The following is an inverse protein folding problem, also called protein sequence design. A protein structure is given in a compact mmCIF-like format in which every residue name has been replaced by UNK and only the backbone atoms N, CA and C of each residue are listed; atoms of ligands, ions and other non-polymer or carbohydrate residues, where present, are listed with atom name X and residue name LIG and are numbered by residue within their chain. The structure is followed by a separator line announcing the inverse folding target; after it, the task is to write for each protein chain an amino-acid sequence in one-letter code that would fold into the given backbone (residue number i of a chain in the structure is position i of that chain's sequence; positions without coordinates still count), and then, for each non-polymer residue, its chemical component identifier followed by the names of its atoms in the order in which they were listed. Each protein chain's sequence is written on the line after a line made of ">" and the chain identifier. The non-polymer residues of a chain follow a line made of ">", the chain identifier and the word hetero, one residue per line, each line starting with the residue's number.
data_IF_446059622426
#
_entry.id   IF_446059622426
#
_cell.length_a   1.000
_cell.length_b   1.000
_cell.length_c   1.000
_cell.angle_alpha   90.00
_cell.angle_beta   90.00
_cell.angle_gamma   90.00
#
_symmetry.space_group_name_H-M   'P 1'
#
loop_
_entity.id
_entity.type
_entity.pdbx_description
1 polymer ?
#
# COMPACT_ATOMS: atom_id res chain seq x y z
N UNK A 1 9.45 1.17 -52.65
CA UNK A 1 10.79 1.63 -52.29
C UNK A 1 11.44 2.45 -53.12
N UNK A 2 11.57 3.92 -53.34
CA UNK A 2 12.15 4.62 -54.40
C UNK A 2 13.44 4.99 -54.42
N UNK A 3 13.86 4.65 -53.20
CA UNK A 3 15.48 4.45 -53.24
C UNK A 3 16.35 3.65 -52.74
N UNK A 4 17.49 3.20 -53.19
CA UNK A 4 18.68 1.67 -53.34
C UNK A 4 19.24 2.27 -51.89
N UNK A 5 19.41 3.48 -51.50
CA UNK A 5 19.57 4.06 -49.82
C UNK A 5 18.88 3.04 -48.95
N UNK A 6 17.14 3.36 -49.42
CA UNK A 6 16.45 2.97 -48.72
C UNK A 6 15.85 1.59 -48.18
N UNK A 7 16.38 0.79 -49.40
CA UNK A 7 16.39 -1.11 -49.28
C UNK A 7 17.48 -0.85 -49.34
N UNK A 8 18.60 -0.41 -49.15
CA UNK A 8 19.84 -1.53 -48.63
C UNK A 8 19.58 -1.04 -46.66
N UNK A 9 18.63 0.18 -46.46
CA UNK A 9 18.73 0.15 -44.78
C UNK A 9 17.72 -0.47 -44.32
N UNK A 10 16.75 -1.05 -44.85
CA UNK A 10 15.05 -2.03 -44.77
C UNK A 10 16.18 -3.51 -44.55
N UNK A 11 17.10 -3.95 -45.51
CA UNK A 11 17.79 -5.52 -45.83
C UNK A 11 18.59 -5.15 -44.50
N UNK A 12 19.22 -3.98 -44.33
CA UNK A 12 20.02 -3.97 -43.20
C UNK A 12 19.64 -4.39 -41.44
N UNK A 13 18.38 -3.12 -41.57
CA UNK A 13 17.86 -3.54 -40.38
C UNK A 13 17.24 -5.20 -40.55
N UNK A 14 16.84 -5.51 -41.03
CA UNK A 14 16.32 -7.25 -41.00
C UNK A 14 17.45 -7.69 -40.59
N UNK A 15 18.38 -7.79 -41.67
CA UNK A 15 20.07 -9.00 -41.00
C UNK A 15 20.16 -8.17 -39.84
N UNK A 16 19.97 -7.44 -39.03
CA UNK A 16 21.32 -6.80 -37.81
C UNK A 16 19.87 -7.69 -36.41
N UNK A 17 18.49 -7.46 -37.17
CA UNK A 17 17.40 -8.26 -35.98
C UNK A 17 18.01 -9.65 -36.00
N UNK A 18 18.32 -10.06 -36.96
CA UNK A 18 18.53 -11.82 -37.26
C UNK A 18 20.39 -11.91 -36.59
N UNK A 19 20.94 -11.10 -35.70
CA UNK A 19 22.09 -10.96 -35.56
C UNK A 19 23.50 -11.05 -36.70
N UNK A 20 23.52 -10.30 -37.64
CA UNK A 20 24.62 -10.67 -38.81
C UNK A 20 25.19 -9.23 -37.71
N UNK A 21 26.33 -9.70 -38.01
CA UNK A 21 27.52 -8.25 -37.75
C UNK A 21 27.51 -6.98 -39.41
N UNK A 22 27.53 -5.82 -39.06
CA UNK A 22 27.16 -4.60 -39.62
C UNK A 22 28.43 -5.47 -41.26
N UNK A 23 29.98 -5.84 -40.81
CA UNK A 23 30.46 -6.88 -42.04
C UNK A 23 30.09 -7.66 -42.88
N UNK A 24 29.35 -8.24 -42.59
CA UNK A 24 28.38 -9.13 -43.05
C UNK A 24 27.08 -8.59 -43.88
N UNK A 25 26.56 -7.88 -43.39
CA UNK A 25 25.64 -6.94 -43.76
C UNK A 25 25.66 -6.18 -45.11
N UNK A 26 27.19 -5.53 -44.90
CA UNK A 26 27.42 -4.86 -45.71
C UNK A 26 27.82 -6.05 -47.19
N UNK A 27 28.39 -7.06 -46.81
CA UNK A 27 29.18 -7.99 -48.22
C UNK A 27 27.78 -8.73 -48.26
N UNK A 28 26.41 -8.98 -47.98
CA UNK A 28 25.61 -9.26 -48.33
C UNK A 28 24.71 -8.61 -48.85
N UNK A 29 24.82 -6.88 -49.04
CA UNK A 29 24.20 -6.51 -49.55
C UNK A 29 24.58 -5.71 -50.77
N UNK A 30 26.21 -6.05 -50.64
CA UNK A 30 26.86 -5.84 -52.15
C UNK A 30 26.59 -6.97 -53.30
N UNK A 31 26.15 -8.16 -52.64
CA UNK A 31 26.28 -9.39 -53.24
C UNK A 31 24.49 -9.25 -53.81
N UNK A 32 23.60 -8.48 -53.54
CA UNK A 32 22.37 -8.51 -53.80
C UNK A 32 22.02 -7.46 -54.83
N UNK A 33 23.02 -6.23 -54.90
CA UNK A 33 23.59 -4.83 -56.10
C UNK A 33 23.81 -6.02 -57.07
N UNK A 34 24.87 -6.38 -56.53
CA UNK A 34 25.67 -7.45 -58.26
C UNK A 34 24.91 -8.55 -58.85
N UNK A 35 23.97 -8.95 -58.03
CA UNK A 35 22.85 -9.72 -59.00
C UNK A 35 21.88 -9.00 -59.55
N UNK A 36 21.90 -7.89 -58.80
CA UNK A 36 20.59 -6.96 -59.52
C UNK A 36 19.01 -7.34 -58.76
N UNK A 37 18.97 -7.97 -57.48
CA UNK A 37 18.40 -8.17 -56.53
C UNK A 37 17.56 -7.56 -55.88
N UNK A 38 18.34 -6.42 -55.44
CA UNK A 38 18.54 -5.28 -54.20
C UNK A 38 16.79 -5.00 -53.89
N UNK A 39 16.03 -4.89 -54.85
CA UNK A 39 14.42 -4.28 -54.69
C UNK A 39 13.95 -5.17 -54.37
N UNK A 40 13.98 -6.48 -54.97
CA UNK A 40 13.15 -7.50 -54.35
C UNK A 40 13.08 -7.96 -52.87
N UNK A 41 14.67 -8.28 -52.61
CA UNK A 41 15.45 -8.36 -51.17
C UNK A 41 14.69 -7.28 -50.55
N UNK A 42 14.93 -6.20 -50.95
CA UNK A 42 14.10 -4.91 -49.72
C UNK A 42 12.77 -5.31 -49.23
N UNK A 43 12.01 -5.78 -50.74
CA UNK A 43 10.31 -5.93 -50.37
C UNK A 43 10.04 -6.93 -49.37
N UNK A 44 11.01 -7.83 -49.66
CA UNK A 44 10.76 -9.14 -48.80
C UNK A 44 11.47 -9.04 -47.13
N UNK A 45 12.36 -8.40 -47.11
CA UNK A 45 12.58 -7.60 -45.88
C UNK A 45 11.96 -6.72 -45.14
N UNK A 46 11.26 -5.74 -45.88
CA UNK A 46 10.47 -5.23 -45.24
C UNK A 46 8.82 -5.82 -44.54
N UNK A 47 8.45 -6.92 -45.10
CA UNK A 47 7.13 -7.78 -45.50
C UNK A 47 7.59 -8.56 -44.06
N UNK A 48 8.91 -9.08 -43.59
CA UNK A 48 9.39 -9.19 -42.08
C UNK A 48 9.48 -8.49 -41.74
N UNK A 49 9.92 -7.65 -41.51
CA UNK A 49 10.30 -6.38 -40.38
C UNK A 49 9.04 -5.99 -40.06
N UNK A 50 7.50 -6.00 -40.92
CA UNK A 50 6.03 -5.62 -40.45
C UNK A 50 5.96 -6.79 -39.83
N UNK A 51 6.05 -7.85 -39.83
CA UNK A 51 5.22 -8.90 -39.71
C UNK A 51 5.92 -9.16 -37.69
N UNK A 52 7.74 -8.85 -37.84
CA UNK A 52 8.42 -8.77 -36.59
C UNK A 52 7.45 -8.03 -35.86
N UNK A 53 7.35 -6.69 -36.52
CA UNK A 53 6.75 -5.60 -35.53
C UNK A 53 5.42 -5.62 -34.74
N UNK A 54 4.80 -6.12 -35.52
CA UNK A 54 3.31 -6.67 -35.56
C UNK A 54 3.51 -7.64 -34.21
N UNK A 55 4.22 -8.88 -33.88
CA UNK A 55 4.13 -9.97 -33.41
C UNK A 55 4.99 -9.19 -31.96
N UNK A 56 5.78 -8.67 -32.00
CA UNK A 56 6.22 -7.77 -30.47
C UNK A 56 5.64 -7.02 -30.08
N UNK A 57 4.56 -5.75 -30.98
CA UNK A 57 3.46 -4.73 -30.38
C UNK A 57 2.52 -5.85 -29.74
N UNK A 58 2.08 -7.23 -30.17
CA UNK A 58 1.11 -7.90 -29.74
C UNK A 58 1.54 -9.04 -28.32
N UNK A 59 3.11 -9.38 -28.36
CA UNK A 59 3.38 -9.95 -27.50
C UNK A 59 3.57 -8.68 -26.10
N UNK A 60 3.96 -7.48 -26.36
CA UNK A 60 4.28 -6.52 -25.29
C UNK A 60 2.66 -5.73 -24.83
N UNK A 61 2.01 -6.28 -25.71
CA UNK A 61 0.20 -5.63 -25.25
C UNK A 61 -0.18 -7.12 -24.53
N UNK A 62 0.31 -8.08 -24.50
CA UNK A 62 -0.23 -9.63 -24.19
C UNK A 62 0.31 -9.36 -22.64
N UNK A 63 1.90 -9.11 -22.48
CA UNK A 63 2.32 -9.18 -21.48
C UNK A 63 1.79 -7.75 -20.91
N UNK A 64 1.55 -6.89 -21.02
CA UNK A 64 1.33 -5.96 -20.25
C UNK A 64 -0.18 -6.13 -19.43
N UNK A 65 -1.17 -6.47 -20.53
CA UNK A 65 -2.32 -6.84 -19.77
C UNK A 65 -2.43 -7.89 -18.89
N UNK A 66 -1.29 -9.12 -18.75
CA UNK A 66 -0.98 -10.01 -17.64
C UNK A 66 -0.24 -9.16 -16.52
N UNK A 67 0.64 -8.31 -16.54
CA UNK A 67 0.79 -7.23 -15.45
C UNK A 67 -0.26 -6.64 -14.76
N UNK A 68 -0.83 -6.42 -15.80
CA UNK A 68 -2.52 -5.05 -15.20
C UNK A 68 -3.01 -6.44 -14.35
N UNK A 69 -3.89 -7.58 -15.06
CA UNK A 69 -4.44 -8.61 -14.12
C UNK A 69 -3.84 -9.26 -13.10
N UNK A 70 -2.28 -8.95 -13.12
CA UNK A 70 -2.01 -9.77 -11.73
C UNK A 70 -2.04 -9.05 -10.77
N UNK A 71 -1.63 -7.06 -11.31
CA UNK A 71 -1.69 -6.34 -10.38
C UNK A 71 -2.92 -6.15 -9.50
N UNK A 72 -4.22 -5.87 -10.34
CA UNK A 72 -5.57 -6.13 -9.73
C UNK A 72 -5.66 -7.25 -9.13
N UNK A 73 -5.49 -8.34 -9.10
CA UNK A 73 -5.50 -9.35 -8.47
C UNK A 73 -4.73 -9.74 -6.86
N UNK A 74 -3.59 -9.21 -7.22
CA UNK A 74 -2.88 -8.72 -5.65
C UNK A 74 -3.83 -7.74 -4.77
N UNK A 75 -4.29 -6.52 -5.52
CA UNK A 75 -4.80 -5.82 -4.32
C UNK A 75 -6.15 -6.04 -4.40
N UNK A 76 -6.68 -7.02 -4.98
CA UNK A 76 -8.33 -7.33 -5.00
C UNK A 76 -7.91 -8.99 -3.44
N UNK A 77 -6.94 -9.30 -3.64
CA UNK A 77 -6.35 -10.12 -2.36
C UNK A 77 -6.00 -9.28 -1.37
N UNK A 78 -5.07 -8.28 -1.49
CA UNK A 78 -4.98 -7.08 -0.29
C UNK A 78 -5.78 -6.79 0.50
N UNK A 79 -6.82 -6.21 -0.16
CA UNK A 79 -8.03 -5.44 0.24
C UNK A 79 -8.76 -6.60 0.93
N UNK A 80 -8.81 -7.86 0.34
CA UNK A 80 -10.24 -8.82 0.93
C UNK A 80 -8.99 -9.19 2.33
N UNK A 81 -7.94 -9.60 2.26
CA UNK A 81 -6.83 -9.76 3.46
C UNK A 81 -7.28 -8.82 4.69
N UNK A 82 -6.92 -7.72 4.13
CA UNK A 82 -7.77 -6.53 5.79
C UNK A 82 -8.80 -6.62 6.25
N UNK A 83 -9.81 -6.36 4.71
CA UNK A 83 -11.14 -6.51 5.54
C UNK A 83 -11.27 -7.62 6.10
N UNK A 84 -11.06 -8.95 6.19
CA UNK A 84 -11.14 -10.01 6.96
C UNK A 84 -10.59 -10.16 8.01
N UNK A 85 -9.30 -8.83 8.75
CA UNK A 85 -8.81 -8.95 9.50
C UNK A 85 -9.59 -8.31 10.15
N UNK A 86 -9.85 -6.71 10.07
CA UNK A 86 -10.41 -5.67 10.44
C UNK A 86 -11.81 -6.48 10.71
N UNK A 87 -12.60 -7.26 10.34
CA UNK A 87 -13.67 -8.16 10.43
C UNK A 87 -13.43 -9.20 11.89
N UNK A 88 -12.23 -9.92 12.14
CA UNK A 88 -12.26 -10.69 13.16
C UNK A 88 -11.42 -10.19 13.84
N UNK A 89 -10.77 -8.99 14.03
CA UNK A 89 -10.13 -8.81 14.82
C UNK A 89 -10.90 -7.61 16.04
N UNK A 90 -10.91 -8.58 17.21
CA UNK A 90 -12.06 -8.10 18.66
C UNK A 90 -11.26 -7.16 19.52
N UNK A 91 -9.95 -7.46 19.26
CA UNK A 91 -8.85 -6.21 19.83
C UNK A 91 -7.56 -6.04 19.26
N UNK A 92 -7.01 -4.58 19.17
CA UNK A 92 -5.43 -4.69 19.20
C UNK A 92 -4.73 -4.03 20.29
N UNK A 93 -3.71 -5.35 20.75
CA UNK A 93 -3.12 -5.04 21.52
C UNK A 93 -3.79 -5.03 23.08
N UNK A 94 -4.90 -5.56 23.03
CA UNK A 94 -5.81 -5.50 24.47
C UNK A 94 -6.62 -4.55 24.47
N UNK A 95 -6.77 -3.92 23.48
CA UNK A 95 -7.40 -2.73 23.20
C UNK A 95 -8.90 -2.92 22.31
N UNK A 96 -10.32 -2.81 22.66
CA UNK A 96 -11.01 -3.81 21.92
C UNK A 96 -11.60 -2.44 21.12
N UNK A 97 -12.08 -3.47 19.87
CA UNK A 97 -12.19 -2.23 18.88
C UNK A 97 -13.89 -2.87 18.77
N UNK A 98 -14.75 -1.51 18.92
CA UNK A 98 -16.10 -1.61 18.98
C UNK A 98 -16.40 -2.01 17.01
N UNK A 99 -17.54 -2.83 17.33
CA UNK A 99 -17.85 -3.03 15.82
C UNK A 99 -18.86 -1.91 14.91
N UNK A 100 -19.08 -0.75 15.49
CA UNK A 100 -19.39 0.51 14.67
C UNK A 100 -17.89 1.33 14.05
N UNK A 101 -16.76 0.88 14.75
CA UNK A 101 -15.41 1.43 14.14
C UNK A 101 -14.95 0.52 13.08
N UNK A 102 -15.76 -0.54 12.73
CA UNK A 102 -14.71 -1.18 11.77
C UNK A 102 -14.71 -0.65 10.23
N UNK A 103 -16.26 -0.48 10.03
CA UNK A 103 -16.62 0.20 9.19
C UNK A 103 -15.81 1.72 8.74
N UNK A 104 -15.38 2.47 9.85
CA UNK A 104 -14.59 4.03 10.06
C UNK A 104 -13.06 3.37 9.23
N UNK A 105 -12.44 2.13 10.12
CA UNK A 105 -11.52 2.14 9.91
C UNK A 105 -11.16 1.20 8.54
N UNK A 106 -11.79 0.89 7.94
CA UNK A 106 -11.89 0.37 6.21
C UNK A 106 -12.29 1.51 5.48
N UNK A 107 -13.16 2.31 6.09
CA UNK A 107 -13.06 3.97 4.96
C UNK A 107 -11.73 4.68 4.91
N UNK A 108 -11.49 4.56 5.91
CA UNK A 108 -9.87 5.52 6.75
C UNK A 108 -8.76 4.51 5.90
N UNK A 109 -8.67 3.42 5.68
CA UNK A 109 -7.70 2.53 5.20
C UNK A 109 -7.89 2.63 3.65
N UNK A 110 -8.86 2.50 3.07
CA UNK A 110 -9.40 2.28 1.55
C UNK A 110 -9.93 3.61 0.61
N UNK A 111 -11.17 4.27 1.67
CA UNK A 111 -11.90 5.20 0.44
C UNK A 111 -11.18 6.50 0.33
N UNK A 112 -10.88 6.58 -1.21
CA UNK A 112 -10.33 7.75 -1.90
C UNK A 112 -11.08 8.62 -2.22
N UNK A 113 -10.55 9.75 -2.06
CA UNK A 113 -10.95 11.19 -1.90
C UNK A 113 -11.03 11.22 -4.24
N UNK A 114 -11.41 12.78 -4.46
CA UNK A 114 -10.99 12.98 -5.80
C UNK A 114 -9.45 12.83 -6.40
N UNK A 115 -9.02 13.09 -5.13
CA UNK A 115 -7.49 13.12 -5.96
C UNK A 115 -6.78 11.62 -5.64
N UNK A 116 -7.54 10.86 -5.50
CA UNK A 116 -7.25 9.20 -5.33
C UNK A 116 -6.55 8.85 -4.15
N UNK A 117 -6.29 9.56 -3.17
CA UNK A 117 -5.49 9.44 -1.91
C UNK A 117 -6.86 9.64 -0.97
N UNK A 118 -6.16 8.42 -0.01
CA UNK A 118 -7.05 7.73 1.49
C UNK A 118 -6.65 8.68 2.29
N UNK A 119 -7.69 9.21 2.91
CA UNK A 119 -6.64 9.59 4.11
C UNK A 119 -6.32 9.09 5.54
N UNK A 120 -5.97 7.64 5.10
CA UNK A 120 -4.77 7.00 5.66
C UNK A 120 -3.52 7.88 5.26
N UNK A 121 -3.55 7.65 4.02
CA UNK A 121 -2.38 8.33 3.25
C UNK A 121 -1.68 10.25 4.06
N UNK A 122 -2.88 10.62 3.59
CA UNK A 122 -3.18 12.15 3.61
C UNK A 122 -2.41 12.57 5.27
N UNK A 123 -3.04 11.72 6.60
CA UNK A 123 -2.70 11.27 7.39
C UNK A 123 -1.28 11.11 7.93
N UNK A 124 -0.81 9.78 7.14
CA UNK A 124 0.73 9.57 7.00
C UNK A 124 1.80 10.76 6.95
N UNK A 125 1.45 11.02 5.29
CA UNK A 125 2.42 11.43 4.95
C UNK A 125 2.66 13.66 5.19
N UNK A 126 1.52 13.58 6.04
CA UNK A 126 1.48 14.99 6.86
C UNK A 126 2.68 15.06 7.40
N UNK A 127 2.93 13.60 7.96
CA UNK A 127 4.68 13.93 8.95
C UNK A 127 4.58 12.60 9.10
N UNK A 128 5.31 12.49 7.32
CA UNK A 128 5.96 11.03 7.38
C UNK A 128 6.85 10.41 8.05
N UNK A 129 7.98 11.11 8.55
CA UNK A 129 8.89 10.82 9.67
C UNK A 129 8.58 10.52 10.78
N UNK A 130 7.81 11.24 11.71
CA UNK A 130 7.31 11.11 12.94
C UNK A 130 6.64 9.35 12.96
N UNK A 131 5.27 9.25 11.98
CA UNK A 131 4.32 9.01 11.33
C UNK A 131 5.34 7.46 11.27
N UNK A 132 6.61 7.25 10.62
CA UNK A 132 6.82 5.84 10.34
C UNK A 132 7.32 5.23 11.73
N UNK A 133 8.23 6.75 12.76
CA UNK A 133 9.21 6.07 13.65
C UNK A 133 8.07 5.54 15.12
N UNK A 134 6.77 6.55 14.79
CA UNK A 134 5.95 6.04 15.95
C UNK A 134 5.44 4.63 15.30
N UNK A 135 4.73 4.07 14.22
CA UNK A 135 4.51 2.83 13.60
C UNK A 135 5.70 1.88 13.93
N UNK A 136 6.86 2.00 13.71
CA UNK A 136 7.98 1.25 13.60
C UNK A 136 8.11 0.93 15.13
N UNK A 137 8.00 2.02 16.67
CA UNK A 137 8.02 1.66 17.70
C UNK A 137 6.83 0.75 18.20
N UNK A 138 5.71 1.19 17.76
CA UNK A 138 4.30 0.18 17.90
C UNK A 138 4.67 -1.22 17.39
N UNK A 139 5.02 -1.35 16.55
CA UNK A 139 5.23 -2.57 16.01
C UNK A 139 6.51 -3.09 16.63
N UNK A 140 7.24 -2.79 17.12
CA UNK A 140 8.27 -3.24 17.96
C UNK A 140 8.14 -3.86 19.38
N UNK A 141 7.36 -2.52 19.88
CA UNK A 141 7.00 -2.74 21.04
C UNK A 141 6.01 -2.03 22.06
N UNK A 142 4.68 -2.34 20.86
CA UNK A 142 3.61 -1.74 21.27
C UNK A 142 2.78 -2.46 22.90
N UNK A 143 3.04 -3.62 22.83
CA UNK A 143 2.45 -4.77 24.13
C UNK A 143 2.81 -3.96 25.34
N UNK A 144 4.82 -4.02 25.44
CA UNK A 144 5.00 -3.22 26.81
C UNK A 144 4.49 -1.77 26.89
N UNK A 145 4.45 -0.99 25.39
CA UNK A 145 3.68 0.13 25.86
C UNK A 145 2.30 0.52 26.07
N UNK A 146 1.19 -0.84 25.62
CA UNK A 146 0.17 -0.88 26.15
C UNK A 146 0.22 -1.00 27.49
N UNK A 147 0.72 -2.45 27.90
CA UNK A 147 0.56 -2.96 29.39
C UNK A 147 1.37 -1.93 30.27
N UNK A 148 2.30 -1.29 30.10
CA UNK A 148 2.97 -0.12 31.06
C UNK A 148 1.74 0.99 31.22
N UNK A 149 0.66 1.67 29.82
CA UNK A 149 0.25 2.71 30.41
C UNK A 149 -0.77 1.75 31.22
N UNK A 150 -1.40 0.85 31.13
CA UNK A 150 -2.75 0.37 31.32
C UNK A 150 -2.08 -0.04 33.20
N UNK A 151 -0.94 -0.21 33.49
CA UNK A 151 -0.36 -0.64 34.97
C UNK A 151 -0.07 0.90 35.24
N UNK A 152 0.23 2.22 34.86
CA UNK A 152 0.16 3.65 34.94
C UNK A 152 -1.25 4.28 35.42
N UNK A 153 -2.50 3.67 34.51
CA UNK A 153 -3.72 4.20 34.54
C UNK A 153 -4.66 3.51 36.13
N UNK A 154 -3.75 2.39 35.84
CA UNK A 154 -4.51 1.61 37.39
C UNK A 154 -4.13 2.19 38.56
N UNK A 155 -2.64 2.44 38.85
CA UNK A 155 -1.99 3.04 39.73
C UNK A 155 -2.00 3.80 40.40
N UNK A 156 -2.30 5.08 39.16
CA UNK A 156 -3.25 6.38 39.76
C UNK A 156 -4.48 6.54 39.98
N UNK A 157 -5.50 5.73 39.39
CA UNK A 157 -6.58 5.83 39.90
C UNK A 157 -6.90 5.43 41.09
N UNK A 158 -6.27 4.19 41.32
CA UNK A 158 -6.08 3.62 43.12
C UNK A 158 -5.54 4.63 43.75
N UNK A 159 -4.50 5.75 43.15
CA UNK A 159 -4.01 6.49 44.22
C UNK A 159 -5.00 7.84 44.67
N UNK A 160 -5.57 7.48 43.45
CA UNK A 160 -6.69 9.00 43.36
C UNK A 160 -7.94 8.49 44.52
N UNK A 161 -8.45 6.86 44.44
CA UNK A 161 -9.34 6.60 45.08
C UNK A 161 -8.68 6.40 46.48
N UNK A 162 -7.67 6.23 46.89
CA UNK A 162 -6.82 5.83 48.32
C UNK A 162 -7.34 7.62 48.95
N UNK A 163 -6.64 8.34 48.27
CA UNK A 163 -6.79 10.32 48.50
C UNK A 163 -8.34 10.44 49.11
N UNK A 164 -9.09 10.20 48.25
CA UNK A 164 -10.81 10.20 48.60
C UNK A 164 -11.34 9.70 49.58
N UNK A 165 -10.23 8.02 49.87
CA UNK A 165 -11.13 7.93 51.01
C UNK A 165 -10.34 8.37 52.25
N UNK A 166 -9.13 8.91 52.33
CA UNK A 166 -8.20 9.22 53.14
C UNK A 166 -8.80 10.66 54.00
N UNK A 167 -9.40 11.44 52.68
CA UNK A 167 -10.56 12.94 52.83
C UNK A 167 -11.60 12.66 53.70
N UNK A 168 -12.33 11.22 52.95
CA UNK A 168 -13.50 11.00 53.74
C UNK A 168 -13.29 10.42 55.53
N UNK A 169 -12.47 10.06 55.53
CA UNK A 169 -12.31 9.15 56.96
C UNK A 169 -11.55 10.90 57.78
N UNK A 170 -11.11 12.02 57.34
CA UNK A 170 -10.74 12.80 58.07
C UNK A 170 -12.07 13.57 58.35
N UNK A 171 -12.76 13.68 57.22
CA UNK A 171 -14.09 14.41 57.60
C UNK A 171 -14.82 13.67 58.67
N UNK A 172 -14.84 12.66 58.95
CA UNK A 172 -15.95 11.89 59.79
C UNK A 172 -15.04 12.15 60.99
N UNK A 173 -14.04 12.24 61.21
CA UNK A 173 -13.38 12.44 62.86
C UNK A 173 -13.73 13.66 63.59
N UNK A 174 -14.06 14.72 62.50
CA UNK A 174 -14.50 16.18 63.22
C UNK A 174 -15.83 16.95 63.05
N UNK A 175 -16.74 16.01 63.15
CA UNK A 175 -18.20 15.88 63.29
C UNK A 175 -18.92 15.07 64.04
N UNK A 176 -18.83 15.01 65.37
CA UNK A 176 -19.51 14.62 66.08
C UNK A 176 -20.61 15.66 66.48
N UNK A 177 -21.97 15.41 65.71
CA UNK A 177 -23.21 15.87 66.26
C UNK A 177 -24.02 15.80 64.81
N UNK A 178 -25.35 15.11 64.32
CA UNK A 178 -26.21 15.31 63.71
C UNK A 178 -25.64 16.04 61.99
N UNK A 179 -26.36 14.79 61.11
CA UNK A 179 -27.33 14.53 60.17
C UNK A 179 -27.21 13.50 59.19
N UNK A 180 -28.22 12.91 59.03
CA UNK A 180 -28.24 12.07 57.27
C UNK A 180 -26.93 11.23 57.00
N UNK A 181 -27.30 9.84 57.37
CA UNK A 181 -26.43 9.33 56.13
C UNK A 181 -26.88 9.38 54.71
N UNK A 182 -26.06 9.87 53.61
CA UNK A 182 -25.93 9.75 52.75
C UNK A 182 -25.31 8.31 52.14
N UNK A 183 -26.08 7.63 51.25
CA UNK A 183 -25.57 6.30 50.92
C UNK A 183 -23.91 6.20 49.97
N UNK A 184 -23.73 5.37 50.30
CA UNK A 184 -22.63 5.22 49.24
C UNK A 184 -22.91 4.73 47.72
N UNK A 185 -24.18 4.82 47.37
CA UNK A 185 -24.64 4.65 46.12
C UNK A 185 -25.05 5.58 45.33
N UNK A 186 -25.13 7.11 45.96
CA UNK A 186 -25.46 8.10 45.43
C UNK A 186 -24.02 8.84 45.18
N UNK A 187 -23.15 8.62 45.71
CA UNK A 187 -21.37 8.90 45.32
C UNK A 187 -20.90 8.24 43.65
N UNK A 188 -21.56 7.18 43.33
CA UNK A 188 -21.11 6.04 42.27
C UNK A 188 -21.77 6.51 40.97
N UNK A 189 -23.13 7.41 41.29
CA UNK A 189 -24.03 7.91 39.98
C UNK A 189 -23.34 9.24 39.72
N UNK A 190 -22.59 9.78 39.54
CA UNK A 190 -22.32 10.92 38.90
C UNK A 190 -20.95 10.53 38.02
N UNK A 191 -20.20 9.56 38.21
CA UNK A 191 -19.42 9.09 37.37
C UNK A 191 -19.29 8.62 36.03
N UNK A 192 -20.21 8.13 35.43
CA UNK A 192 -20.70 8.30 33.83
C UNK A 192 -21.19 9.40 32.71
#
# INVERSE_FOLDING_TARGET
>A
MESESNQRTVIGDLLRHNGYTDEQINNKIARYEDAGVLYEESEDALEMLKEIRKNEAEANAKQQAELARQKEAQQQQFMKSVTDSINSLDSIRGIAIPKADRKALYDYIFKTDKDGYTQYQKDFDSNLAKNLIESAYFTMKGDVVVSTAKKTGETSAAEKLRKLLRNSAKNHTSQSATSKEKSVTDLLAGMY
#
